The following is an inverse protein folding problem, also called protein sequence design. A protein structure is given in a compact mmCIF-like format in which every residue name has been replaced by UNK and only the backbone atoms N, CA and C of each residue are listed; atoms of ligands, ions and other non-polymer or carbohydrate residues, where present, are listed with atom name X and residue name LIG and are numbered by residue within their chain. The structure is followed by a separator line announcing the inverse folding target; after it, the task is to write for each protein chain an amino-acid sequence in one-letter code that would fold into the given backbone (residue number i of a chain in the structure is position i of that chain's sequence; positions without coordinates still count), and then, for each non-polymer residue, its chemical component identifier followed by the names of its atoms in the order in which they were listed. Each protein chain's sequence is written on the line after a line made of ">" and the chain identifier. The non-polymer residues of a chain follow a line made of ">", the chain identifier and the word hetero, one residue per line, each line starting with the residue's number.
data_IF_788376529234
#
_entry.id   IF_788376529234
#
_cell.length_a   1.000
_cell.length_b   1.000
_cell.length_c   1.000
_cell.angle_alpha   90.00
_cell.angle_beta   90.00
_cell.angle_gamma   90.00
#
_symmetry.space_group_name_H-M   'P 1'
#
loop_
_entity.id
_entity.type
_entity.pdbx_description
1 polymer ?
#
# COMPACT_ATOMS: atom_id res chain seq x y z
N UNK A 1 -3.68 -15.03 0.35
CA UNK A 1 -3.55 -13.90 -0.37
C UNK A 1 -2.43 -13.22 0.17
N UNK A 2 -2.39 -12.73 1.08
CA UNK A 2 -1.68 -11.64 1.42
C UNK A 2 -0.17 -12.51 1.01
N UNK A 3 -0.21 -13.89 1.84
CA UNK A 3 1.16 -14.85 1.97
C UNK A 3 1.41 -15.17 0.39
N UNK A 4 0.66 -15.41 -0.48
CA UNK A 4 0.94 -15.48 -1.70
C UNK A 4 1.65 -14.00 -2.39
N UNK A 5 1.20 -12.65 -2.52
CA UNK A 5 1.58 -11.74 -3.07
C UNK A 5 2.79 -11.94 -2.55
N UNK A 6 3.48 -11.85 -0.94
CA UNK A 6 4.54 -11.62 -0.28
C UNK A 6 5.47 -12.69 -1.10
N UNK A 7 5.00 -13.74 -1.42
CA UNK A 7 6.13 -14.67 -2.07
C UNK A 7 5.92 -14.45 -3.54
N UNK A 8 5.70 -13.45 -4.28
CA UNK A 8 5.76 -13.23 -5.49
C UNK A 8 6.90 -12.09 -5.78
N UNK A 9 6.61 -11.42 -4.60
CA UNK A 9 6.94 -10.19 -4.47
C UNK A 9 8.39 -10.10 -3.77
N UNK A 10 8.65 -11.28 -2.98
CA UNK A 10 9.81 -11.48 -1.78
C UNK A 10 11.15 -12.10 -2.90
N UNK A 11 10.97 -12.59 -3.83
CA UNK A 11 11.87 -13.19 -4.59
C UNK A 11 13.11 -12.49 -5.86
N UNK A 12 14.01 -12.48 -5.57
CA UNK A 12 14.61 -11.45 -6.24
C UNK A 12 15.28 -10.24 -5.75
N UNK A 13 14.96 -10.02 -4.44
CA UNK A 13 15.03 -8.98 -3.99
C UNK A 13 16.69 -8.83 -3.68
N UNK A 14 17.28 -7.78 -3.96
CA UNK A 14 18.73 -8.02 -3.57
C UNK A 14 18.98 -7.46 -2.19
N UNK A 15 20.12 -7.86 -1.94
CA UNK A 15 20.12 -7.29 0.14
C UNK A 15 20.49 -5.74 0.07
N UNK A 16 19.86 -5.38 0.34
CA UNK A 16 19.68 -3.68 0.72
C UNK A 16 20.74 -2.54 0.04
N UNK A 17 20.58 -2.90 -1.18
CA UNK A 17 20.77 -1.57 -1.33
C UNK A 17 20.29 -0.41 -1.21
N UNK A 18 21.24 0.38 -0.65
CA UNK A 18 20.84 1.87 -0.84
C UNK A 18 20.60 2.47 -2.07
N UNK A 19 19.40 2.64 -3.03
CA UNK A 19 19.49 3.73 -3.95
C UNK A 19 20.35 4.71 -3.98
N UNK A 20 21.25 4.13 -4.91
CA UNK A 20 22.18 5.94 -5.74
C UNK A 20 20.85 6.70 -5.84
N UNK A 21 20.49 8.12 -6.40
CA UNK A 21 19.53 8.89 -6.19
C UNK A 21 19.51 9.07 -8.00
N UNK A 22 19.24 7.64 -8.15
CA UNK A 22 19.35 7.71 -9.89
C UNK A 22 18.24 6.62 -9.74
N UNK A 23 16.60 7.17 -11.06
CA UNK A 23 15.72 6.93 -11.16
C UNK A 23 14.47 6.31 -10.70
N UNK A 24 14.41 7.59 -9.99
CA UNK A 24 13.10 6.69 -9.08
C UNK A 24 11.44 6.09 -9.43
N UNK A 25 11.91 5.56 -10.76
CA UNK A 25 10.70 5.09 -11.74
C UNK A 25 11.02 3.37 -11.29
N UNK A 26 12.26 2.74 -10.88
CA UNK A 26 12.17 1.15 -11.17
C UNK A 26 11.67 0.45 -10.18
N UNK A 27 11.20 -0.60 -10.33
CA UNK A 27 10.82 -1.45 -9.32
C UNK A 27 10.92 -2.43 -8.78
N UNK A 28 12.16 -2.36 -9.33
CA UNK A 28 13.55 -3.46 -8.71
C UNK A 28 14.03 -3.15 -7.53
N UNK A 29 13.53 -1.40 -7.19
CA UNK A 29 14.26 -1.00 -6.09
C UNK A 29 13.10 -0.72 -5.41
N UNK A 30 12.28 -0.17 -5.39
CA UNK A 30 11.48 0.13 -4.50
C UNK A 30 10.16 -1.43 -3.97
N UNK A 31 10.76 -2.50 -4.98
CA UNK A 31 9.72 -3.84 -4.86
C UNK A 31 9.72 -4.22 -2.65
N UNK A 32 11.16 -4.21 -2.09
CA UNK A 32 11.01 -4.48 -1.14
C UNK A 32 9.89 -3.52 -0.04
N UNK A 33 9.70 -1.75 -0.56
CA UNK A 33 9.43 -1.13 0.24
C UNK A 33 7.74 -1.40 0.02
N UNK A 34 7.29 -1.69 -0.90
CA UNK A 34 5.62 -1.84 -1.81
C UNK A 34 5.26 -3.15 -1.01
N UNK A 35 6.16 -4.31 -0.57
CA UNK A 35 5.44 -5.17 0.23
C UNK A 35 6.07 -5.16 1.83
N UNK A 36 7.17 -4.02 2.42
CA UNK A 36 6.93 -3.40 3.90
C UNK A 36 4.93 -2.81 3.92
N UNK A 37 5.42 -1.54 2.94
CA UNK A 37 4.11 -1.04 3.41
C UNK A 37 2.62 -1.49 3.17
N UNK A 38 2.83 -3.19 2.55
CA UNK A 38 1.17 -4.32 2.62
C UNK A 38 1.58 -4.40 3.60
N UNK A 39 2.49 -4.96 4.63
CA UNK A 39 2.26 -5.39 6.17
C UNK A 39 2.11 -4.47 6.74
N UNK A 40 2.41 -3.08 6.60
CA UNK A 40 2.42 -2.02 7.91
C UNK A 40 0.63 -1.78 7.62
N UNK A 41 0.36 -1.91 6.33
CA UNK A 41 -1.06 -1.76 6.11
C UNK A 41 -2.13 -2.49 7.01
N UNK A 42 -1.65 -4.29 6.83
CA UNK A 42 -2.17 -5.06 7.67
C UNK A 42 -2.07 -4.75 8.99
N UNK A 43 -1.09 -4.76 9.39
CA UNK A 43 -0.56 -4.19 10.48
C UNK A 43 -1.52 -3.40 11.46
N UNK A 44 -1.92 -2.12 10.73
CA UNK A 44 -2.98 -1.25 10.91
C UNK A 44 -4.14 -1.12 11.43
N UNK A 45 -4.42 -2.30 10.22
CA UNK A 45 -5.77 -2.72 10.37
C UNK A 45 -5.99 -3.81 11.69
N UNK A 46 -5.08 -4.82 11.77
CA UNK A 46 -4.84 -5.45 13.39
C UNK A 46 -4.85 -4.48 14.21
N UNK A 47 -4.09 -3.66 14.57
CA UNK A 47 -4.28 -2.60 15.43
C UNK A 47 -5.65 -1.97 15.75
N UNK A 48 -6.20 -1.72 15.34
CA UNK A 48 -7.84 -0.56 14.91
C UNK A 48 -8.34 -2.00 15.43
N UNK A 49 -8.31 -3.27 14.81
CA UNK A 49 -9.62 -3.75 15.11
C UNK A 49 -9.02 -4.93 16.72
N UNK A 50 -7.61 -4.61 17.22
CA UNK A 50 -7.48 -4.87 18.65
C UNK A 50 -8.02 -4.14 19.55
N UNK A 51 -7.80 -2.89 18.95
CA UNK A 51 -8.08 -1.88 20.03
C UNK A 51 -9.92 -1.63 20.26
N UNK A 52 -10.21 -1.89 18.79
CA UNK A 52 -11.64 -1.97 18.61
C UNK A 52 -12.59 -3.30 20.08
N UNK A 53 -11.67 -4.47 19.71
CA UNK A 53 -12.07 -5.25 20.64
C UNK A 53 -11.73 -5.21 22.22
N UNK A 54 -10.55 -4.99 22.43
CA UNK A 54 -10.53 -4.11 23.82
C UNK A 54 -11.62 -2.75 24.40
N UNK A 55 -12.07 -2.53 23.35
CA UNK A 55 -13.00 -1.09 23.87
C UNK A 55 -14.43 -1.63 23.98
N UNK A 56 -15.05 -2.76 23.19
CA UNK A 56 -15.97 -3.60 23.34
C UNK A 56 -16.14 -3.85 24.33
N UNK A 57 -15.00 -5.02 24.75
CA UNK A 57 -14.55 -5.39 26.03
C UNK A 57 -15.15 -4.44 27.37
N UNK A 58 -13.97 -4.19 27.19
CA UNK A 58 -14.36 -2.86 28.45
C UNK A 58 -15.58 -2.20 28.88
N UNK A 59 -15.84 -1.64 27.58
CA UNK A 59 -17.16 -1.60 27.73
C UNK A 59 -18.58 -2.13 28.37
N UNK A 60 -18.20 -3.31 29.39
CA UNK A 60 -18.57 -4.57 29.48
C UNK A 60 -19.76 -4.00 30.48
N UNK A 61 -21.19 -4.25 30.27
CA UNK A 61 -22.55 -3.88 30.80
C UNK A 61 -22.17 -3.95 32.21
N UNK A 62 -21.30 -3.29 32.96
CA UNK A 62 -21.92 -3.36 34.64
C UNK A 62 -23.08 -2.47 34.92
N UNK A 63 -24.09 -2.86 34.72
CA UNK A 63 -25.27 -2.20 35.30
C UNK A 63 -25.18 -2.37 36.48
N UNK A 64 -25.62 -1.58 37.60
CA UNK A 64 -25.80 -2.16 38.71
C UNK A 64 -27.95 -1.81 39.07
N UNK A 65 -28.69 -2.04 37.91
CA UNK A 65 -29.87 -2.56 38.10
C UNK A 65 -30.08 -3.42 36.76
N UNK A 66 -30.94 -4.57 37.91
CA UNK A 66 -31.42 -5.77 37.02
C UNK A 66 -31.82 -5.61 35.97
N UNK A 67 -31.45 -5.88 34.75
CA UNK A 67 -32.53 -5.70 33.49
C UNK A 67 -32.77 -7.00 33.28
N UNK A 68 -33.69 -6.84 32.33
CA UNK A 68 -34.80 -7.57 31.43
C UNK A 68 -33.74 -8.32 30.59
N UNK A 69 -33.99 -9.63 29.95
CA UNK A 69 -33.40 -10.50 29.30
C UNK A 69 -33.47 -9.89 28.03
N UNK A 70 -34.81 -9.49 27.54
CA UNK A 70 -34.44 -8.38 26.34
C UNK A 70 -33.97 -6.84 25.92
N UNK A 71 -33.56 -6.38 27.34
CA UNK A 71 -32.88 -4.93 27.31
C UNK A 71 -31.81 -5.52 27.37
N UNK A 72 -31.27 -6.31 27.79
CA UNK A 72 -29.79 -6.77 27.79
C UNK A 72 -29.12 -7.13 26.48
N UNK A 73 -30.20 -8.30 25.61
CA UNK A 73 -30.18 -8.48 24.24
C UNK A 73 -30.06 -7.25 23.07
N UNK A 74 -30.75 -6.51 23.33
CA UNK A 74 -30.63 -5.15 22.66
C UNK A 74 -29.52 -4.45 22.66
N UNK A 75 -28.90 -4.20 23.40
CA UNK A 75 -28.14 -3.50 24.55
C UNK A 75 -26.67 -4.16 23.71
N UNK A 76 -26.73 -5.68 23.76
CA UNK A 76 -25.36 -6.72 23.60
C UNK A 76 -25.94 -6.14 21.60
N UNK A 77 -27.00 -6.45 21.14
CA UNK A 77 -26.94 -6.49 19.67
C UNK A 77 -26.45 -4.87 19.10
N UNK A 78 -27.00 -3.85 19.71
CA UNK A 78 -26.33 -2.74 19.08
C UNK A 78 -25.13 -2.50 19.46
N UNK A 79 -24.50 -2.81 20.51
CA UNK A 79 -23.11 -2.59 20.66
C UNK A 79 -22.47 -3.51 19.61
N UNK A 80 -22.38 -4.61 19.37
CA UNK A 80 -21.80 -5.33 17.94
C UNK A 80 -22.23 -4.69 16.92
N UNK A 81 -23.32 -4.07 16.37
CA UNK A 81 -23.39 -3.49 15.19
C UNK A 81 -22.94 -1.81 15.18
N UNK A 82 -23.12 -1.29 16.26
CA UNK A 82 -21.80 -0.29 16.40
C UNK A 82 -20.33 -0.77 16.36
N UNK A 83 -19.80 -1.43 16.56
CA UNK A 83 -18.47 -2.06 16.56
C UNK A 83 -18.78 -2.53 15.07
N UNK A 84 -18.94 -3.46 14.55
CA UNK A 84 -19.12 -4.06 12.93
C UNK A 84 -18.92 -1.96 11.56
N UNK A 85 -20.01 -1.28 12.66
CA UNK A 85 -20.00 -0.60 11.37
C UNK A 85 -19.28 0.69 12.14
N UNK A 86 -18.44 0.94 12.82
CA UNK A 86 -17.64 2.17 13.45
C UNK A 86 -16.08 1.81 13.01
N UNK A 87 -15.77 0.27 13.30
CA UNK A 87 -14.36 -0.03 12.97
C UNK A 87 -13.55 0.39 11.79
N UNK A 88 -14.92 -0.08 10.39
CA UNK A 88 -14.19 0.05 9.06
C UNK A 88 -13.94 1.87 8.93
N UNK A 89 -14.73 2.63 9.56
CA UNK A 89 -15.11 4.00 9.74
C UNK A 89 -13.36 4.34 10.11
N UNK A 90 -13.26 4.40 11.56
CA UNK A 90 -12.19 4.54 12.08
C UNK A 90 -10.61 4.04 11.29
N UNK A 91 -10.74 2.95 10.58
CA UNK A 91 -9.59 2.59 9.59
C UNK A 91 -9.32 3.70 8.38
N UNK A 92 -10.76 3.49 7.99
CA UNK A 92 -10.68 5.00 6.76
C UNK A 92 -9.91 6.01 7.09
N UNK A 93 -10.57 6.90 8.42
CA UNK A 93 -10.17 8.36 8.62
C UNK A 93 -8.75 8.06 9.17
N UNK A 94 -7.99 6.99 9.89
CA UNK A 94 -6.61 6.79 10.40
C UNK A 94 -5.96 7.13 8.82
N UNK A 95 -6.32 5.82 8.17
CA UNK A 95 -5.56 5.65 7.17
C UNK A 95 -5.84 7.31 6.09
N UNK A 96 -6.53 7.92 6.07
CA UNK A 96 -6.66 8.81 5.09
C UNK A 96 -6.15 10.23 5.63
N UNK A 97 -5.66 10.59 7.15
CA UNK A 97 -5.32 11.19 7.95
C UNK A 97 -3.77 11.13 7.58
N UNK A 98 -3.12 9.64 7.63
CA UNK A 98 -1.72 9.45 7.40
C UNK A 98 -1.55 9.71 6.06
N UNK A 99 -2.33 9.50 5.11
CA UNK A 99 -2.08 9.67 3.87
C UNK A 99 -1.81 11.37 3.60
N UNK A 100 -2.95 12.60 3.96
CA UNK A 100 -2.94 13.60 3.96
C UNK A 100 -1.63 13.95 4.45
N UNK A 101 -1.37 13.43 5.60
CA UNK A 101 -0.32 14.08 6.73
C UNK A 101 1.46 14.06 5.91
N UNK A 102 1.29 12.73 4.83
CA UNK A 102 2.34 12.18 3.92
C UNK A 102 2.44 12.94 3.05
N UNK A 103 1.50 13.41 1.87
CA UNK A 103 1.20 14.30 1.15
C UNK A 103 1.49 15.84 1.60
N UNK A 104 0.85 16.06 2.46
CA UNK A 104 1.27 18.34 2.79
C UNK A 104 2.35 17.97 3.66
N UNK A 105 3.34 16.87 4.21
CA UNK A 105 4.69 17.08 4.51
C UNK A 105 5.77 17.09 3.39
N UNK A 106 6.49 18.56 2.90
CA UNK A 106 7.63 18.52 2.11
C UNK A 106 8.66 17.48 2.53
N UNK A 107 9.00 16.86 3.65
CA UNK A 107 10.28 15.77 4.12
C UNK A 107 9.92 15.13 2.63
N UNK A 108 11.24 15.15 2.22
CA UNK A 108 11.40 14.06 0.81
C UNK A 108 11.22 12.35 1.73
N UNK A 109 10.59 11.90 1.07
CA UNK A 109 10.08 10.04 1.21
C UNK A 109 11.29 10.02 0.78
N UNK A 110 11.67 8.36 0.97
CA UNK A 110 12.86 7.91 1.18
C UNK A 110 13.45 7.62 -0.58
N UNK A 111 12.47 7.91 -1.42
CA UNK A 111 12.70 7.87 -2.73
C UNK A 111 11.93 9.03 -3.59
N UNK A 112 12.40 10.21 -3.02
CA UNK A 112 12.11 11.26 -2.93
C UNK A 112 10.93 11.51 -4.20
N UNK A 113 9.80 10.44 -4.68
CA UNK A 113 8.66 10.60 -5.10
C UNK A 113 7.98 11.80 -4.87
N UNK A 114 7.64 12.28 -3.94
CA UNK A 114 6.92 13.27 -3.48
C UNK A 114 6.96 14.60 -3.62
N UNK A 115 8.69 14.66 -2.85
CA UNK A 115 9.56 16.24 -3.07
C UNK A 115 10.85 15.50 -3.72
N UNK A 116 11.82 16.53 -4.15
CA UNK A 116 13.06 16.61 -4.65
C UNK A 116 13.81 17.43 -3.65
N UNK A 117 15.01 17.57 -3.05
CA UNK A 117 15.79 18.14 -2.49
C UNK A 117 16.85 18.77 -3.30
N UNK A 118 16.68 20.13 -3.96
CA UNK A 118 17.83 20.79 -4.79
C UNK A 118 18.58 21.44 -3.59
N UNK A 119 19.91 21.60 -4.41
CA UNK A 119 20.60 22.97 -3.88
C UNK A 119 20.17 23.93 -4.60
N UNK A 120 19.70 24.51 -3.85
CA UNK A 120 19.01 26.69 -4.38
C UNK A 120 20.45 27.01 -4.96
N UNK A 121 20.09 27.78 -5.89
CA UNK A 121 20.67 28.07 -7.14
C UNK A 121 22.01 27.34 -8.03
N UNK A 122 21.66 26.78 -9.48
CA UNK A 122 22.89 26.32 -9.79
C UNK A 122 23.80 27.06 -10.49
N UNK A 123 23.50 28.21 -10.14
CA UNK A 123 24.30 29.51 -10.95
C UNK A 123 24.46 30.82 -9.72
N UNK A 124 25.23 30.40 -8.70
CA UNK A 124 25.28 31.39 -7.26
C UNK A 124 26.35 29.95 -6.41
N UNK A 125 27.38 30.00 -6.82
CA UNK A 125 28.10 28.99 -6.19
C UNK A 125 28.66 29.26 -4.80
N UNK A 126 27.92 30.16 -4.14
CA UNK A 126 27.72 30.38 -2.21
C UNK A 126 27.03 29.92 -1.85
N UNK A 127 25.64 29.76 -2.36
CA UNK A 127 24.59 29.42 -1.94
C UNK A 127 24.52 27.73 -0.98
N UNK A 128 24.70 27.38 0.51
CA UNK A 128 24.58 25.97 0.79
C UNK A 128 23.21 25.70 0.86
N UNK A 129 22.49 26.21 0.45
CA UNK A 129 20.78 26.11 1.29
C UNK A 129 20.13 25.29 0.20
N UNK A 130 19.59 24.34 0.53
CA UNK A 130 18.32 23.52 0.27
C UNK A 130 17.14 23.93 -0.06
N UNK A 131 16.39 23.21 -1.33
CA UNK A 131 15.22 23.52 -1.68
C UNK A 131 14.66 22.54 -2.19
N UNK A 132 12.90 22.39 -1.43
CA UNK A 132 12.36 20.99 -1.74
C UNK A 132 11.26 21.73 -2.81
N UNK A 133 11.15 21.25 -3.89
CA UNK A 133 10.22 20.75 -5.32
C UNK A 133 9.23 19.75 -4.97
N UNK A 134 8.24 19.60 -5.71
CA UNK A 134 7.49 18.68 -5.48
C UNK A 134 7.53 17.89 -6.78
N UNK A 135 7.62 16.65 -7.04
CA UNK A 135 7.71 15.93 -8.05
C UNK A 135 6.58 16.29 -8.60
N UNK A 136 6.96 16.22 -10.18
CA UNK A 136 6.01 16.28 -11.22
C UNK A 136 6.03 15.19 -12.25
N UNK A 137 4.61 14.15 -12.08
CA UNK A 137 4.46 13.25 -13.24
C UNK A 137 3.81 13.46 -14.11
N UNK A 138 4.88 12.73 -15.59
CA UNK A 138 4.08 12.91 -16.53
C UNK A 138 3.58 11.79 -17.61
N UNK A 139 2.41 12.05 -17.77
CA UNK A 139 1.67 10.40 -18.35
C UNK A 139 2.10 11.00 -19.69
N UNK A 140 2.54 10.47 -20.39
CA UNK A 140 3.32 10.94 -22.22
C UNK A 140 1.88 10.53 -23.20
N UNK A 141 1.07 9.50 -22.51
CA UNK A 141 0.22 8.53 -23.63
C UNK A 141 -1.03 9.44 -23.44
N UNK A 142 -1.22 10.08 -22.24
CA UNK A 142 -2.02 11.06 -22.30
C UNK A 142 -1.91 12.34 -22.43
N UNK A 143 -0.78 12.85 -22.26
CA UNK A 143 -0.36 14.43 -22.62
C UNK A 143 -0.63 15.18 -20.87
N UNK A 144 -0.45 14.69 -20.44
CA UNK A 144 -1.02 15.02 -19.08
C UNK A 144 0.09 15.10 -17.63
N UNK A 145 0.09 16.35 -17.11
CA UNK A 145 0.99 16.01 -16.15
C UNK A 145 0.09 16.64 -14.87
N UNK A 146 0.75 16.04 -13.88
CA UNK A 146 0.42 16.06 -12.57
C UNK A 146 1.43 15.93 -11.49
N UNK A 147 0.83 17.40 -10.41
CA UNK A 147 2.15 17.27 -8.98
C UNK A 147 1.84 16.99 -8.17
N UNK A 148 2.48 15.92 -7.38
CA UNK A 148 2.87 15.29 -6.38
C UNK A 148 2.16 16.33 -5.20
N UNK A 149 2.28 17.75 -5.07
CA UNK A 149 2.32 18.89 -4.01
C UNK A 149 0.62 18.83 -4.30
N UNK A 150 -0.38 19.10 -5.35
CA UNK A 150 -1.36 18.85 -5.78
C UNK A 150 -2.50 17.78 -5.79
N UNK A 151 -2.23 16.79 -6.22
CA UNK A 151 -2.86 15.73 -6.40
C UNK A 151 -2.44 14.42 -5.49
N UNK A 152 -2.49 13.69 -4.65
CA UNK A 152 -2.60 12.77 -4.29
C UNK A 152 -2.37 11.46 -4.96
N UNK A 153 -3.14 11.21 -5.68
CA UNK A 153 -3.90 10.37 -6.73
C UNK A 153 -2.77 10.19 -8.00
N UNK A 154 -2.16 11.28 -8.18
CA UNK A 154 -0.70 11.20 -9.19
C UNK A 154 -0.31 10.21 -9.37
N UNK A 155 -0.14 9.60 -10.04
CA UNK A 155 0.56 8.22 -10.21
C UNK A 155 1.10 7.97 -11.95
N UNK A 156 2.21 7.13 -12.09
CA UNK A 156 2.25 6.93 -13.16
C UNK A 156 2.78 4.91 -13.41
N UNK A 157 2.94 4.09 -14.51
CA UNK A 157 3.04 3.01 -14.25
C UNK A 157 4.72 2.42 -13.88
N UNK A 158 4.40 1.48 -13.20
CA UNK A 158 5.44 0.83 -12.80
C UNK A 158 6.26 0.77 -13.79
N UNK A 159 8.19 0.49 -13.73
CA UNK A 159 8.58 0.33 -14.90
C UNK A 159 9.66 -0.81 -14.36
N UNK A 160 10.31 -1.57 -14.84
CA UNK A 160 11.24 -2.10 -14.89
C UNK A 160 12.70 -1.32 -15.54
N UNK A 161 13.81 -1.08 -15.68
CA UNK A 161 14.70 -0.20 -16.42
C UNK A 161 15.83 -0.88 -15.82
N UNK A 162 16.74 -1.28 -17.19
CA UNK A 162 18.69 -0.57 -17.05
C UNK A 162 19.01 -0.27 -17.42
N UNK A 163 19.81 0.67 -17.10
CA UNK A 163 20.64 1.97 -17.51
C UNK A 163 19.41 3.15 -17.97
N UNK A 164 18.36 3.09 -17.61
CA UNK A 164 17.10 3.91 -18.20
C UNK A 164 16.84 3.63 -19.27
N UNK A 165 17.07 2.47 -19.76
CA UNK A 165 16.24 1.67 -20.93
C UNK A 165 14.88 0.81 -19.94
N UNK A 166 13.94 0.96 -20.70
CA UNK A 166 12.42 0.24 -20.58
C UNK A 166 12.73 -1.46 -21.24
N UNK A 167 12.48 -1.86 -19.80
CA UNK A 167 12.83 -3.36 -19.83
C UNK A 167 11.56 -4.04 -20.17
N UNK A 168 10.49 -3.48 -18.96
CA UNK A 168 9.04 -4.04 -18.88
C UNK A 168 7.65 -2.50 -18.19
N UNK A 169 6.74 -2.36 -18.50
CA UNK A 169 5.67 -2.04 -17.89
C UNK A 169 5.41 -3.23 -16.99
N UNK A 170 5.26 -2.74 -15.28
CA UNK A 170 4.14 -3.77 -15.00
C UNK A 170 2.79 -3.87 -14.32
N UNK A 171 1.99 -4.53 -15.20
CA UNK A 171 0.51 -4.66 -15.28
C UNK A 171 0.17 -4.12 -14.43
N UNK A 172 -0.73 -3.66 -14.12
CA UNK A 172 -1.63 -2.99 -12.35
C UNK A 172 -0.78 -2.29 -11.81
N UNK A 173 0.83 -2.47 -11.60
CA UNK A 173 1.40 -1.69 -10.46
C UNK A 173 1.67 -0.20 -10.79
N UNK A 174 1.82 0.78 -9.99
CA UNK A 174 1.88 1.97 -10.35
C UNK A 174 3.03 2.36 -9.63
N UNK A 175 3.96 3.47 -9.86
CA UNK A 175 4.37 4.41 -8.89
C UNK A 175 3.08 5.82 -8.81
N UNK A 176 3.43 5.96 -7.21
CA UNK A 176 2.84 7.33 -6.98
C UNK A 176 3.63 8.15 -5.87
N UNK A 177 2.83 9.64 -5.44
CA UNK A 177 3.11 10.10 -5.13
C UNK A 177 4.35 10.10 -3.90
N UNK A 178 3.73 9.07 -3.23
CA UNK A 178 3.82 8.38 -1.93
C UNK A 178 4.21 6.90 -1.92
N UNK A 179 4.93 6.07 -1.14
CA UNK A 179 4.94 4.59 -1.26
C UNK A 179 3.84 4.28 -0.83
N UNK A 180 2.88 4.93 0.10
CA UNK A 180 1.38 4.18 0.62
C UNK A 180 0.62 4.07 -0.46
N UNK A 181 0.74 5.61 -1.53
CA UNK A 181 0.06 5.89 -3.04
C UNK A 181 0.22 4.81 -3.81
N UNK A 182 1.14 4.07 -3.95
CA UNK A 182 2.00 3.24 -4.85
C UNK A 182 1.39 2.23 -4.59
N UNK A 183 1.28 1.40 -3.52
CA UNK A 183 0.51 0.53 -2.87
C UNK A 183 -1.19 0.79 -3.32
N UNK A 184 -1.64 1.28 -2.56
CA UNK A 184 -3.09 1.45 -2.63
C UNK A 184 -3.78 1.75 -3.91
N UNK A 185 -2.84 2.63 -4.64
CA UNK A 185 -3.30 3.06 -6.39
C UNK A 185 -3.40 1.61 -7.32
N UNK A 186 -2.34 1.07 -6.84
CA UNK A 186 -1.71 -0.95 -7.85
C UNK A 186 -3.17 -1.29 -7.59
N UNK A 187 -3.31 -2.29 -8.44
CA UNK A 187 -4.31 -3.19 -8.66
C UNK A 187 -3.76 -4.58 -8.59
N UNK A 188 -4.31 -5.40 -8.45
CA UNK A 188 -4.20 -7.11 -8.51
C UNK A 188 -3.77 -7.19 -9.62
N UNK A 189 -3.76 -6.90 -10.74
CA UNK A 189 -3.90 -7.77 -12.32
C UNK A 189 -2.60 -9.01 -12.47
N UNK A 190 -1.43 -7.93 -12.29
CA UNK A 190 -0.25 -8.58 -12.58
C UNK A 190 -0.24 -10.10 -11.69
N UNK A 191 -0.87 -9.76 -10.11
CA UNK A 191 -0.84 -10.78 -9.46
C UNK A 191 -1.89 -12.15 -9.70
N UNK A 192 -2.39 -11.81 -11.13
CA UNK A 192 -3.53 -12.95 -11.33
C UNK A 192 -3.47 -13.31 -12.44
N UNK A 193 -1.95 -12.88 -13.09
CA UNK A 193 -1.81 -13.26 -14.21
C UNK A 193 -0.47 -14.21 -14.15
N UNK A 194 -0.07 -15.59 -14.42
CA UNK A 194 0.81 -16.19 -14.17
C UNK A 194 1.85 -15.47 -15.59
N UNK A 195 1.72 -14.64 -16.31
CA UNK A 195 2.87 -14.35 -17.53
C UNK A 195 2.92 -12.78 -16.82
N UNK A 196 2.58 -12.03 -16.71
CA UNK A 196 3.23 -10.78 -16.38
C UNK A 196 4.07 -11.06 -14.41
N UNK A 197 4.02 -12.24 -13.74
CA UNK A 197 4.36 -12.82 -12.89
C UNK A 197 5.67 -12.88 -13.31
N UNK A 198 5.78 -13.70 -14.23
CA UNK A 198 6.64 -14.72 -15.16
C UNK A 198 8.01 -13.71 -15.72
N UNK A 199 6.95 -12.37 -16.65
CA UNK A 199 8.00 -11.44 -17.00
C UNK A 199 8.52 -10.46 -16.25
N UNK A 200 8.03 -10.06 -15.25
CA UNK A 200 8.53 -9.38 -14.28
C UNK A 200 10.01 -9.72 -13.58
N UNK A 201 9.85 -11.21 -13.01
CA UNK A 201 11.14 -12.66 -12.54
C UNK A 201 12.39 -11.85 -13.39
N UNK A 202 11.69 -12.23 -15.22
CA UNK A 202 12.55 -12.26 -16.14
C UNK A 202 13.34 -11.16 -16.22
N UNK A 203 12.81 -9.67 -15.84
CA UNK A 203 12.99 -8.53 -16.31
C UNK A 203 14.10 -8.48 -14.71
N UNK A 204 14.01 -8.93 -13.31
CA UNK A 204 14.70 -8.74 -12.38
C UNK A 204 16.08 -10.14 -12.12
N UNK A 205 15.92 -10.55 -13.43
CA UNK A 205 16.76 -11.51 -13.44
C UNK A 205 16.93 -12.79 -12.11
N UNK A 206 15.53 -12.63 -11.94
CA UNK A 206 15.64 -13.64 -10.45
C UNK A 206 14.81 -15.11 -10.82
N UNK A 207 15.61 -15.71 -11.92
CA UNK A 207 16.09 -16.80 -12.02
C UNK A 207 16.14 -17.82 -11.00
N UNK A 208 15.40 -17.46 -9.37
CA UNK A 208 15.98 -18.36 -8.60
C UNK A 208 15.48 -20.24 -9.03
N UNK A 209 16.27 -21.06 -8.61
CA UNK A 209 15.35 -22.20 -8.68
C UNK A 209 14.57 -23.03 -7.50
N UNK A 210 13.69 -22.65 -7.44
CA UNK A 210 12.25 -22.77 -6.37
C UNK A 210 11.11 -22.68 -5.97
N UNK A 211 11.01 -21.17 -7.11
CA UNK A 211 9.61 -20.42 -7.16
C UNK A 211 8.54 -21.94 -8.18
N UNK A 212 7.43 -22.22 -7.69
CA UNK A 212 6.36 -22.81 -8.18
C UNK A 212 5.54 -22.40 -9.17
N UNK A 213 5.82 -22.18 -10.52
CA UNK A 213 5.41 -21.17 -11.80
C UNK A 213 3.35 -20.94 -11.13
N UNK A 214 3.11 -22.01 -10.52
CA UNK A 214 1.65 -21.95 -10.28
C UNK A 214 1.53 -20.76 -9.22
N UNK A 215 2.56 -19.74 -8.73
CA UNK A 215 2.20 -19.24 -7.36
C UNK A 215 1.52 -18.12 -7.74
N UNK A 216 -0.08 -17.91 -8.30
CA UNK A 216 -0.72 -16.83 -8.76
C UNK A 216 -2.11 -16.65 -7.63
N UNK A 217 -2.77 -15.61 -8.12
CA UNK A 217 -3.93 -15.57 -7.00
C UNK A 217 -5.00 -15.94 -8.31
N UNK A 218 -6.18 -17.37 -8.02
CA UNK A 218 -6.83 -17.46 -8.35
C UNK A 218 -8.40 -17.04 -8.02
N UNK A 219 -9.10 -16.63 -9.38
CA UNK A 219 -10.28 -16.08 -9.40
C UNK A 219 -11.49 -16.97 -8.59
N UNK A 220 -11.45 -17.84 -8.38
CA UNK A 220 -11.77 -19.36 -7.40
C UNK A 220 -11.17 -19.33 -6.03
N UNK A 221 -9.97 -18.60 -5.82
CA UNK A 221 -9.61 -18.77 -4.72
C UNK A 221 -9.45 -17.69 -3.42
N UNK A 222 -9.80 -16.27 -4.34
CA UNK A 222 -9.86 -15.42 -3.83
C UNK A 222 -11.26 -14.19 -3.99
N UNK A 223 -11.63 -13.71 -2.77
CA UNK A 223 -12.67 -12.77 -2.97
C UNK A 223 -12.81 -11.76 -3.92
N UNK A 224 -11.17 -11.00 -4.19
CA UNK A 224 -11.12 -10.09 -5.33
C UNK A 224 -11.27 -10.11 -6.16
N UNK A 225 -11.40 -9.04 -7.33
CA UNK A 225 -11.56 -9.03 -8.56
C UNK A 225 -10.23 -8.80 -9.07
N UNK A 226 -9.55 -8.82 -10.35
CA UNK A 226 -8.46 -8.76 -11.24
C UNK A 226 -8.51 -7.26 -10.62
N UNK A 227 -9.17 -6.46 -11.13
CA UNK A 227 -9.27 -5.11 -11.23
C UNK A 227 -9.33 -4.25 -9.92
N UNK A 228 -9.57 -4.99 -8.90
CA UNK A 228 -9.39 -4.05 -7.70
C UNK A 228 -8.39 -3.42 -7.40
N UNK A 229 -8.44 -2.12 -6.82
CA UNK A 229 -7.14 -1.38 -6.25
C UNK A 229 -6.97 -2.28 -5.25
N UNK A 230 -5.83 -2.37 -4.60
CA UNK A 230 -5.46 -2.40 -2.94
C UNK A 230 -6.89 -1.51 -1.99
N UNK A 231 -6.76 -0.32 -2.33
CA UNK A 231 -7.52 0.84 -1.47
C UNK A 231 -8.73 0.31 -1.57
N UNK A 232 -9.85 -0.20 -2.95
CA UNK A 232 -10.88 -0.67 -3.00
C UNK A 232 -10.58 -1.87 -2.06
N UNK A 233 -10.00 -2.75 -1.96
CA UNK A 233 -10.10 -4.05 -1.15
C UNK A 233 -10.01 -3.68 0.14
N UNK A 234 -8.74 -2.36 0.70
CA UNK A 234 -8.65 -2.73 1.85
C UNK A 234 -9.30 -2.34 2.64
N UNK A 235 -10.82 -1.81 2.96
CA UNK A 235 -11.55 -2.59 3.63
C UNK A 235 -12.04 -3.83 4.13
N UNK A 236 -12.40 -4.58 2.78
CA UNK A 236 -12.22 -6.00 3.21
C UNK A 236 -11.26 -6.56 3.27
N UNK A 237 -9.66 -6.06 3.45
CA UNK A 237 -8.51 -6.80 3.63
C UNK A 237 -8.34 -6.63 5.51
N UNK A 238 -9.26 -5.97 5.87
CA UNK A 238 -9.60 -5.78 7.15
C UNK A 238 -10.09 -7.30 6.95
N UNK A 239 -11.17 -7.51 7.08
CA UNK A 239 -11.77 -8.70 7.34
C UNK A 239 -11.15 -9.90 7.02
N UNK A 240 -9.57 -10.09 6.29
CA UNK A 240 -8.90 -10.82 6.46
C UNK A 240 -8.07 -11.56 7.15
N UNK A 241 -7.35 -10.13 7.74
CA UNK A 241 -6.56 -9.79 8.67
C UNK A 241 -7.63 -10.05 10.16
N UNK A 242 -8.80 -9.47 10.02
CA UNK A 242 -9.61 -10.54 11.03
C UNK A 242 -9.86 -11.66 11.14
N UNK A 243 -10.07 -12.36 10.20
CA UNK A 243 -10.58 -13.55 10.42
C UNK A 243 -9.02 -14.55 10.08
N UNK A 244 -8.14 -14.46 10.12
CA UNK A 244 -6.73 -15.01 10.80
C UNK A 244 -6.39 -14.76 11.75
N UNK A 245 -7.06 -14.04 12.83
CA UNK A 245 -6.81 -13.74 14.31
C UNK A 245 -8.35 -14.52 14.99
N UNK A 246 -9.39 -14.89 14.47
CA UNK A 246 -10.78 -15.56 15.01
C UNK A 246 -10.21 -17.10 14.53
N UNK A 247 -8.95 -17.22 14.08
CA UNK A 247 -8.93 -18.70 13.70
C UNK A 247 -7.97 -19.15 14.06
N UNK A 248 -6.93 -18.56 15.21
CA UNK A 248 -6.08 -18.68 16.15
C UNK A 248 -6.27 -19.12 17.59
#
# INVERSE_FOLDING_TARGET
>A
ETNTIYKILSYGLPAAAIPEFTNGRNFELWQQFFVESLKLLCSLAVDIVDNSIRIFLTSTMLTNQLQSLTEFNNEVNYTIDQFQQRTPIIFAQTLDLIRLNAQGNTLSAAFSSNWDLMKAGEDIESNNSFITIPIIHHDVEQNTSCSCSTLRTCKIPAEITNDDELILIVEGLVFGCHLLETVLLSTLSCFYSPTCIHNVREALDAESTGFDRNTHLHNASTRFNVNDTIKTTAYPWLVICINKYLSS
#
